data_IF_161402920335
#
_entry.id   IF_161402920335
#
_cell.length_a   1.000
_cell.length_b   1.000
_cell.length_c   1.000
_cell.angle_alpha   90.00
_cell.angle_beta   90.00
_cell.angle_gamma   90.00
#
_symmetry.space_group_name_H-M   'P 1'
#
loop_
_entity.id
_entity.type
_entity.pdbx_description
1 polymer ?
#
# COMPACT_ATOMS: atom_id res chain seq x y z
N UNK A 1 -2.59 -21.19 -4.03
CA UNK A 1 -1.44 -20.84 -4.01
C UNK A 1 -0.76 -20.28 -2.86
N UNK A 2 -0.30 -21.01 -1.79
CA UNK A 2 -0.03 -20.28 -0.42
C UNK A 2 1.31 -19.86 -0.08
N UNK A 3 2.02 -19.16 -1.26
CA UNK A 3 3.48 -18.09 -1.18
C UNK A 3 2.75 -16.43 -1.40
N UNK A 4 1.75 -16.24 -1.42
CA UNK A 4 1.04 -14.99 -1.51
C UNK A 4 0.92 -14.40 -0.09
N UNK A 5 0.41 -14.89 0.41
CA UNK A 5 -0.30 -14.57 1.69
C UNK A 5 0.65 -14.08 2.59
N UNK A 6 1.86 -15.50 2.80
CA UNK A 6 2.91 -15.14 3.80
C UNK A 6 3.56 -14.22 3.62
N UNK A 7 4.22 -13.57 2.48
CA UNK A 7 4.55 -12.17 1.93
C UNK A 7 3.62 -10.46 2.68
N UNK A 8 2.70 -10.84 2.58
CA UNK A 8 1.48 -10.09 3.68
C UNK A 8 1.59 -10.15 5.33
N UNK A 9 1.80 -11.18 5.50
CA UNK A 9 2.07 -11.53 7.40
C UNK A 9 3.14 -11.09 7.38
N UNK A 10 4.31 -11.06 6.75
CA UNK A 10 5.71 -10.51 7.00
C UNK A 10 5.86 -8.80 6.66
N UNK A 11 4.98 -7.98 5.64
CA UNK A 11 5.03 -6.84 5.87
C UNK A 11 3.71 -6.54 6.53
N UNK A 12 3.38 -6.57 7.46
CA UNK A 12 2.29 -6.28 8.22
C UNK A 12 1.48 -5.22 7.20
N UNK A 13 0.77 -5.98 6.41
CA UNK A 13 -0.15 -5.61 5.42
C UNK A 13 -1.73 -5.63 6.10
N UNK A 14 -2.45 -4.84 5.91
CA UNK A 14 -3.83 -5.19 6.66
C UNK A 14 -4.48 -4.28 6.44
N UNK A 15 -5.75 -4.54 5.79
CA UNK A 15 -7.04 -3.59 5.26
C UNK A 15 -8.51 -3.27 5.98
N UNK A 16 -9.14 -2.50 5.84
CA UNK A 16 -10.25 -2.47 5.85
C UNK A 16 -11.47 -2.36 5.14
N UNK A 17 -11.88 -2.49 4.94
CA UNK A 17 -13.13 -2.63 3.85
C UNK A 17 -14.19 -1.68 4.41
N UNK A 18 -14.44 -1.34 5.97
CA UNK A 18 -15.04 -0.67 6.79
C UNK A 18 -14.80 0.96 6.54
N UNK A 19 -13.65 1.19 7.26
CA UNK A 19 -13.08 2.71 7.09
C UNK A 19 -11.75 2.40 5.95
N UNK A 20 -11.43 2.31 5.04
CA UNK A 20 -11.15 2.36 3.42
C UNK A 20 -9.25 2.63 3.49
N UNK A 21 -9.10 2.09 5.15
CA UNK A 21 -7.61 2.15 5.82
C UNK A 21 -7.04 0.73 5.37
N UNK A 22 -5.53 1.41 4.10
CA UNK A 22 -4.74 0.17 3.88
C UNK A 22 -3.68 0.25 4.43
N UNK A 23 -3.18 -0.34 5.12
CA UNK A 23 -1.77 -0.26 5.73
C UNK A 23 -0.77 -0.83 5.53
N UNK A 24 0.65 -0.84 5.68
CA UNK A 24 1.74 -2.01 5.18
C UNK A 24 2.39 -1.50 6.46
N UNK A 25 3.35 -2.37 6.46
CA UNK A 25 4.93 -2.31 7.21
C UNK A 25 5.89 -1.32 6.58
N UNK A 26 6.65 -0.73 7.02
CA UNK A 26 8.07 0.17 6.51
C UNK A 26 9.12 -0.82 5.75
N UNK A 27 9.81 -0.56 4.80
CA UNK A 27 10.97 -0.78 4.12
C UNK A 27 11.61 -0.96 4.88
N UNK A 28 12.63 -1.83 4.90
CA UNK A 28 13.89 -1.74 5.62
C UNK A 28 14.72 -0.82 5.34
N UNK A 29 15.38 -0.14 6.36
CA UNK A 29 16.39 0.98 5.86
C UNK A 29 17.68 0.86 5.41
N UNK A 30 17.65 -0.53 4.88
CA UNK A 30 19.06 -1.05 3.67
C UNK A 30 18.41 -1.35 2.25
N UNK A 31 16.96 -0.44 2.29
CA UNK A 31 16.79 -0.49 0.96
C UNK A 31 15.63 0.59 0.20
N UNK A 32 16.05 1.00 -0.97
CA UNK A 32 15.68 2.45 -0.81
C UNK A 32 13.84 2.24 -2.01
N UNK A 33 13.93 0.59 -2.58
CA UNK A 33 12.57 0.40 -3.00
C UNK A 33 12.39 -1.04 -2.69
N UNK A 34 10.82 -0.86 -2.33
CA UNK A 34 10.51 -2.43 -2.29
C UNK A 34 9.26 -2.53 -3.19
N UNK A 35 8.64 -3.77 -3.64
CA UNK A 35 7.61 -4.07 -4.17
C UNK A 35 6.77 -5.60 -3.56
N UNK A 36 5.68 -5.13 -3.16
CA UNK A 36 4.36 -6.54 -2.22
C UNK A 36 3.68 -6.71 -2.87
N UNK A 37 2.95 -7.61 -3.43
CA UNK A 37 2.15 -8.06 -4.26
C UNK A 37 0.71 -7.82 -2.56
N UNK A 38 -0.49 -7.28 -2.81
CA UNK A 38 -1.77 -7.36 -2.05
C UNK A 38 -2.68 -7.73 -2.57
N UNK A 39 -3.39 -8.62 -1.67
CA UNK A 39 -4.93 -8.76 -2.29
C UNK A 39 -5.90 -8.76 -1.28
N UNK A 40 -7.40 -8.63 -1.07
CA UNK A 40 -8.16 -8.38 -0.10
C UNK A 40 -9.34 -9.35 -0.28
N UNK A 41 -9.03 -10.30 -1.11
CA UNK A 41 -10.52 -11.35 -1.26
C UNK A 41 -10.78 -11.14 -2.53
N UNK A 42 -11.69 -9.61 -3.31
CA UNK A 42 -12.05 -9.48 -4.40
C UNK A 42 -11.21 -8.81 -5.29
N UNK A 43 -10.15 -8.50 -4.69
CA UNK A 43 -9.16 -7.68 -5.70
C UNK A 43 -7.78 -7.98 -5.24
N UNK A 44 -6.81 -7.32 -6.23
CA UNK A 44 -5.76 -7.84 -5.90
C UNK A 44 -4.34 -7.05 -7.00
N UNK A 45 -3.01 -6.84 -6.60
CA UNK A 45 -2.49 -5.66 -7.30
C UNK A 45 -0.97 -5.59 -6.36
N UNK A 46 -0.45 -4.30 -6.35
CA UNK A 46 0.88 -4.37 -6.28
C UNK A 46 0.82 -3.24 -5.58
N UNK A 47 1.94 -3.32 -4.40
CA UNK A 47 2.59 -2.15 -3.39
C UNK A 47 3.97 -1.88 -3.54
N UNK A 48 4.20 -0.57 -3.95
CA UNK A 48 5.21 -0.16 -3.78
C UNK A 48 5.89 0.43 -3.01
N UNK A 49 6.89 0.73 -2.05
CA UNK A 49 7.43 1.85 -1.27
C UNK A 49 8.63 2.23 -1.74
N UNK A 50 8.95 3.90 -1.64
CA UNK A 50 10.12 4.31 -2.36
C UNK A 50 10.29 5.90 -1.73
N UNK A 51 11.81 5.45 -1.68
CA UNK A 51 12.39 6.51 -0.10
C UNK A 51 12.19 7.77 -1.36
N UNK A 52 11.63 9.00 -0.94
CA UNK A 52 12.19 9.60 -1.62
C UNK A 52 14.15 10.79 -1.14
N UNK A 53 14.29 11.66 -1.66
CA UNK A 53 15.22 12.24 -1.39
C UNK A 53 15.01 13.47 0.28
N UNK A 54 13.98 13.37 0.49
CA UNK A 54 13.05 14.65 1.06
C UNK A 54 13.17 13.38 2.89
N UNK A 55 13.85 12.47 2.30
CA UNK A 55 13.22 11.39 3.47
C UNK A 55 12.10 10.43 3.68
N UNK A 56 10.69 11.49 2.79
CA UNK A 56 9.24 10.80 3.04
C UNK A 56 9.25 9.43 2.07
N UNK A 57 8.53 8.36 2.16
CA UNK A 57 7.89 7.49 1.45
C UNK A 57 6.85 7.95 0.80
N UNK A 58 7.28 7.31 -0.57
CA UNK A 58 6.17 7.34 -1.83
C UNK A 58 5.40 6.32 -1.85
N UNK A 59 3.95 5.72 -1.34
CA UNK A 59 3.53 4.67 -1.97
C UNK A 59 2.92 4.65 -3.01
N UNK A 60 3.04 4.02 -3.39
CA UNK A 60 2.56 3.43 -5.40
C UNK A 60 1.44 2.09 -4.90
N UNK A 61 0.16 1.99 -4.87
CA UNK A 61 -0.72 1.24 -5.02
C UNK A 61 -1.29 0.88 -6.25
N UNK A 62 -1.08 0.17 -7.02
CA UNK A 62 -1.50 -0.65 -8.16
C UNK A 62 -2.39 -1.57 -8.01
N UNK A 63 -3.84 -1.00 -9.05
CA UNK A 63 -4.74 -2.38 -8.71
C UNK A 63 -4.72 -3.24 -9.74
N UNK A 64 -4.74 -4.48 -9.51
CA UNK A 64 -4.34 -5.05 -11.22
C UNK A 64 -5.94 -5.80 -11.68
N UNK A 65 -6.59 -5.91 -10.44
CA UNK A 65 -8.04 -6.84 -10.76
C UNK A 65 -8.89 -6.24 -9.38
N UNK A 66 -9.77 -5.92 -9.86
CA UNK A 66 -11.13 -5.98 -8.86
C UNK A 66 -11.28 -4.38 -8.76
N UNK A 67 -11.63 -3.88 -7.67
CA UNK A 67 -12.04 -2.35 -6.67
C UNK A 67 -11.24 -2.51 -5.66
N UNK A 68 -10.52 -1.45 -5.26
CA UNK A 68 -9.88 -1.38 -4.17
C UNK A 68 -10.51 0.19 -3.50
N UNK A 69 -11.14 0.10 -2.56
CA UNK A 69 -11.62 1.59 -2.10
C UNK A 69 -10.73 1.87 -0.80
N UNK A 70 -9.48 2.81 -1.22
CA UNK A 70 -8.71 3.52 -0.30
C UNK A 70 -9.13 5.27 0.23
N UNK A 71 -9.66 5.23 1.57
CA UNK A 71 -9.38 6.32 2.34
C UNK A 71 -7.98 7.23 2.68
N UNK A 72 -7.11 5.79 3.28
CA UNK A 72 -6.13 6.49 4.31
C UNK A 72 -5.01 5.46 3.67
N UNK A 73 -3.55 5.66 3.58
CA UNK A 73 -2.57 5.09 3.19
C UNK A 73 -1.78 5.36 4.62
N UNK A 74 -1.50 3.84 5.31
CA UNK A 74 -0.60 4.07 6.31
C UNK A 74 0.39 3.12 6.52
N UNK A 75 2.17 3.77 6.72
CA UNK A 75 3.17 2.79 6.92
C UNK A 75 2.65 2.76 8.59
N UNK A 76 3.19 1.83 8.84
CA UNK A 76 3.37 1.01 10.05
C UNK A 76 5.02 1.92 11.03
N UNK A 77 4.78 2.18 12.04
CA UNK A 77 6.06 2.94 12.74
C UNK A 77 6.47 4.55 11.63
N UNK A 78 5.75 4.73 10.87
CA UNK A 78 6.09 5.94 9.97
C UNK A 78 4.94 7.07 10.22
N UNK A 79 3.90 6.62 9.49
CA UNK A 79 2.92 7.59 9.41
C UNK A 79 1.85 7.46 8.53
N UNK A 80 1.01 8.51 8.01
CA UNK A 80 -0.14 8.04 7.07
C UNK A 80 -0.79 8.93 6.74
N UNK A 81 -1.12 8.93 5.37
CA UNK A 81 -0.99 10.08 4.69
C UNK A 81 -3.10 9.74 3.79
N UNK A 82 -3.43 10.71 2.95
CA UNK A 82 -4.81 10.39 2.34
C UNK A 82 -4.27 10.92 0.59
N UNK A 83 -4.39 9.59 -0.09
CA UNK A 83 -4.64 10.12 -1.05
C UNK A 83 -5.28 11.17 -1.86
N UNK A 84 -4.82 11.72 -3.45
CA UNK A 84 -4.90 13.01 -3.74
C UNK A 84 -6.64 12.81 -4.48
N UNK A 85 -7.27 11.20 -4.90
CA UNK A 85 -8.26 10.98 -4.92
C UNK A 85 -9.31 9.80 -3.57
N UNK A 86 -9.40 10.19 -2.74
CA UNK A 86 -10.08 9.33 -1.57
C UNK A 86 -11.26 8.38 -2.77
N UNK A 87 -11.34 7.19 -2.38
CA UNK A 87 -12.58 6.37 -2.58
C UNK A 87 -12.45 5.28 -3.51
N UNK A 88 -12.80 4.42 -4.50
CA UNK A 88 -12.99 3.46 -5.01
C UNK A 88 -11.80 3.78 -5.86
N UNK A 89 -10.62 2.87 -6.15
CA UNK A 89 -9.97 2.82 -7.32
C UNK A 89 -9.73 1.58 -7.76
N UNK A 90 -10.24 1.57 -9.16
CA UNK A 90 -10.79 0.43 -10.32
C UNK A 90 -9.38 -0.24 -10.61
N UNK A 91 -8.88 -1.31 -11.02
CA UNK A 91 -8.02 -2.33 -12.74
C UNK A 91 -7.83 -1.67 -13.05
N UNK A 92 -6.68 -1.38 -13.09
CA UNK A 92 -5.78 -0.95 -14.47
C UNK A 92 -5.23 1.18 -14.01
N UNK A 93 -5.61 1.28 -12.27
CA UNK A 93 -5.48 2.60 -11.94
C UNK A 93 -4.40 2.16 -10.79
N UNK A 94 -3.32 3.35 -10.42
CA UNK A 94 -2.32 3.21 -9.69
C UNK A 94 -2.23 4.91 -9.15
N UNK A 95 -2.34 4.49 -7.94
CA UNK A 95 -2.41 5.58 -6.96
C UNK A 95 -1.32 5.81 -6.20
N UNK A 96 -0.38 7.28 -6.28
CA UNK A 96 0.12 7.49 -5.45
C UNK A 96 -0.13 8.24 -4.27
N UNK A 97 0.90 8.11 -3.12
CA UNK A 97 0.74 8.62 -2.02
C UNK A 97 2.28 9.23 -1.38
N UNK A 98 2.39 10.12 -0.97
CA UNK A 98 3.76 10.37 -0.07
C UNK A 98 3.32 10.94 1.25
N UNK A 99 3.81 9.93 1.95
CA UNK A 99 3.89 10.02 3.38
C UNK A 99 5.59 10.24 4.31
N UNK A 100 5.13 11.40 4.85
CA UNK A 100 6.07 11.94 6.05
C UNK A 100 6.31 10.69 7.29
N UNK A 101 7.20 11.26 7.10
CA UNK A 101 7.78 10.75 8.68
C UNK A 101 6.99 11.30 10.24
#
# INVERSE_FOLDING_TARGET
MLAWGAILALTGFHWSGVTGVFTIGTMDSDTDTVNWPWSNGDSWGTVSQRRTASGAITVSIAVAHGTLAVTTVRIDGWGSNTPAHPGPVHAGTTIHVDIAP
#
